data_IF_086548641334
#
_entry.id   IF_086548641334
#
_cell.length_a   1.000
_cell.length_b   1.000
_cell.length_c   1.000
_cell.angle_alpha   90.00
_cell.angle_beta   90.00
_cell.angle_gamma   90.00
#
_symmetry.space_group_name_H-M   'P 1'
#
loop_
_entity.id
_entity.type
_entity.pdbx_description
1 polymer ?
#
# COMPACT_ATOMS: atom_id res chain seq x y z
N UNK A 1 -62.29 -119.94 -44.60
CA UNK A 1 -61.02 -119.49 -44.10
C UNK A 1 -60.11 -118.59 -44.72
N UNK A 2 -59.48 -117.69 -44.33
CA UNK A 2 -59.03 -116.74 -45.12
C UNK A 2 -59.81 -116.41 -46.60
N UNK A 3 -60.40 -114.85 -46.88
CA UNK A 3 -59.60 -113.78 -46.84
C UNK A 3 -60.38 -112.53 -46.23
N UNK A 4 -61.27 -113.41 -44.90
CA UNK A 4 -62.11 -112.24 -44.16
C UNK A 4 -60.79 -110.86 -43.58
N UNK A 5 -59.61 -110.77 -43.99
CA UNK A 5 -58.45 -110.30 -43.17
C UNK A 5 -58.39 -108.96 -44.35
N UNK A 6 -58.64 -108.97 -45.44
CA UNK A 6 -58.22 -108.03 -46.57
C UNK A 6 -59.16 -107.18 -46.47
N UNK A 7 -60.01 -106.61 -45.72
CA UNK A 7 -61.40 -105.67 -44.77
C UNK A 7 -59.99 -104.73 -44.34
N UNK A 8 -58.88 -105.07 -43.54
CA UNK A 8 -58.33 -104.45 -42.43
C UNK A 8 -56.98 -103.91 -43.17
N UNK A 9 -56.72 -104.09 -44.49
CA UNK A 9 -55.04 -103.57 -44.27
C UNK A 9 -54.95 -102.43 -45.27
N UNK A 10 -55.96 -101.96 -46.26
CA UNK A 10 -55.85 -100.86 -46.48
C UNK A 10 -57.12 -99.97 -46.21
N UNK A 11 -57.64 -99.54 -44.61
CA UNK A 11 -58.16 -98.67 -44.09
C UNK A 11 -56.74 -97.65 -43.50
N UNK A 12 -55.59 -97.75 -43.58
CA UNK A 12 -54.58 -97.25 -42.75
C UNK A 12 -53.57 -96.65 -43.99
N UNK A 13 -53.63 -96.60 -45.57
CA UNK A 13 -52.68 -95.99 -46.42
C UNK A 13 -53.39 -95.17 -47.35
N UNK A 14 -54.20 -94.16 -46.75
CA UNK A 14 -53.89 -91.96 -47.49
C UNK A 14 -55.07 -91.74 -46.52
N UNK A 15 -54.48 -91.21 -45.89
CA UNK A 15 -55.17 -90.05 -44.92
C UNK A 15 -54.57 -88.91 -46.85
N UNK A 16 -55.97 -88.74 -47.70
CA UNK A 16 -56.21 -87.84 -48.63
C UNK A 16 -55.49 -86.44 -47.61
N UNK A 17 -54.65 -85.79 -48.31
CA UNK A 17 -54.49 -84.21 -48.59
C UNK A 17 -55.30 -83.74 -48.89
N UNK A 18 -56.25 -83.05 -48.08
CA UNK A 18 -57.11 -81.93 -48.69
C UNK A 18 -56.37 -80.69 -49.37
N UNK A 19 -56.34 -80.90 -50.47
CA UNK A 19 -55.66 -79.22 -51.20
C UNK A 19 -56.61 -78.12 -50.83
N UNK A 20 -55.41 -76.90 -50.79
CA UNK A 20 -56.49 -76.12 -50.47
C UNK A 20 -57.28 -75.11 -51.55
N UNK A 21 -58.80 -74.87 -51.37
CA UNK A 21 -59.93 -75.23 -52.41
C UNK A 21 -59.72 -73.38 -52.86
N UNK A 22 -59.14 -73.16 -53.69
CA UNK A 22 -59.44 -71.95 -54.20
C UNK A 22 -60.92 -71.62 -54.74
N UNK A 23 -61.34 -70.51 -54.28
CA UNK A 23 -63.09 -69.76 -54.31
C UNK A 23 -62.89 -68.53 -55.60
N UNK A 24 -63.33 -69.03 -56.80
CA UNK A 24 -63.27 -67.71 -57.49
C UNK A 24 -64.57 -66.87 -57.76
N UNK A 25 -64.56 -65.79 -57.16
CA UNK A 25 -65.65 -64.79 -57.30
C UNK A 25 -65.75 -63.45 -58.44
N UNK A 26 -66.47 -64.16 -59.35
CA UNK A 26 -66.52 -63.30 -60.58
C UNK A 26 -67.73 -62.31 -60.63
N UNK A 27 -67.16 -60.68 -60.58
CA UNK A 27 -67.66 -59.89 -60.13
C UNK A 27 -66.78 -58.72 -60.30
N UNK A 28 -67.69 -57.55 -60.76
CA UNK A 28 -67.12 -55.83 -60.48
C UNK A 28 -67.09 -55.23 -59.79
N UNK A 29 -67.85 -56.46 -58.44
CA UNK A 29 -67.62 -55.43 -57.39
C UNK A 29 -68.44 -56.50 -56.23
N UNK A 30 -67.99 -56.58 -55.24
CA UNK A 30 -68.89 -58.00 -54.17
C UNK A 30 -68.78 -57.14 -53.22
N UNK A 31 -70.27 -56.74 -53.21
CA UNK A 31 -71.27 -56.20 -51.93
C UNK A 31 -71.38 -57.04 -51.18
N UNK A 32 -70.98 -57.40 -49.98
CA UNK A 32 -71.55 -58.28 -48.49
C UNK A 32 -72.39 -57.15 -48.38
N UNK A 33 -73.50 -57.95 -47.68
CA UNK A 33 -74.47 -56.76 -46.84
C UNK A 33 -75.14 -57.94 -46.28
N UNK A 34 -75.66 -57.53 -44.91
CA UNK A 34 -76.67 -58.07 -43.89
C UNK A 34 -77.44 -57.19 -43.90
N UNK A 35 -78.92 -57.93 -43.62
CA UNK A 35 -79.95 -56.98 -43.61
C UNK A 35 -80.62 -56.80 -41.72
N UNK A 36 -79.41 -57.22 -41.12
CA UNK A 36 -79.98 -57.17 -39.47
C UNK A 36 -78.06 -56.08 -38.64
N UNK A 37 -77.25 -56.63 -39.34
CA UNK A 37 -76.28 -56.22 -38.93
C UNK A 37 -75.34 -56.01 -39.62
N UNK A 38 -74.18 -55.25 -39.23
CA UNK A 38 -72.44 -55.16 -39.98
C UNK A 38 -72.33 -56.36 -40.60
N UNK A 39 -72.22 -56.22 -41.40
CA UNK A 39 -71.51 -57.97 -42.43
C UNK A 39 -69.35 -56.84 -43.11
N UNK A 40 -68.58 -57.93 -42.16
CA UNK A 40 -67.48 -58.06 -42.53
C UNK A 40 -66.98 -59.10 -43.78
N UNK A 41 -65.84 -58.57 -43.90
CA UNK A 41 -64.95 -59.28 -45.12
C UNK A 41 -63.51 -59.22 -44.33
N UNK A 42 -62.97 -60.55 -43.86
CA UNK A 42 -62.45 -61.28 -43.20
C UNK A 42 -61.06 -61.72 -44.83
N UNK A 43 -60.38 -61.01 -44.55
CA UNK A 43 -59.04 -61.03 -45.56
C UNK A 43 -57.67 -61.86 -44.98
N UNK A 44 -57.47 -63.16 -45.18
CA UNK A 44 -56.60 -64.07 -44.48
C UNK A 44 -55.45 -63.82 -45.04
N UNK A 45 -54.16 -63.82 -44.94
CA UNK A 45 -52.88 -64.24 -45.84
C UNK A 45 -51.93 -64.47 -44.99
N UNK A 46 -51.04 -65.28 -45.64
CA UNK A 46 -50.00 -65.72 -45.14
C UNK A 46 -48.81 -64.65 -44.42
N UNK A 47 -49.32 -63.22 -44.93
CA UNK A 47 -48.78 -62.04 -44.22
C UNK A 47 -49.50 -61.67 -42.81
N UNK A 48 -50.61 -62.34 -42.47
CA UNK A 48 -51.12 -62.01 -41.13
C UNK A 48 -50.92 -61.37 -39.95
N UNK A 49 -49.09 -61.38 -39.54
CA UNK A 49 -48.41 -61.02 -38.85
C UNK A 49 -47.98 -59.79 -39.26
N UNK A 50 -48.31 -59.17 -40.17
CA UNK A 50 -47.55 -57.99 -40.41
C UNK A 50 -49.04 -56.85 -40.50
N UNK A 51 -49.10 -56.38 -38.94
CA UNK A 51 -49.78 -55.09 -39.09
C UNK A 51 -49.64 -54.48 -40.19
N UNK A 52 -51.19 -53.84 -40.94
CA UNK A 52 -50.44 -52.74 -42.03
C UNK A 52 -51.79 -52.63 -43.08
N UNK A 53 -51.54 -52.00 -43.95
CA UNK A 53 -52.80 -52.36 -45.10
C UNK A 53 -52.61 -52.93 -46.21
N UNK A 54 -53.79 -53.71 -46.53
CA UNK A 54 -53.79 -54.43 -47.81
C UNK A 54 -53.16 -53.40 -49.13
N UNK A 55 -51.75 -54.13 -49.23
CA UNK A 55 -51.09 -53.09 -50.38
C UNK A 55 -50.73 -54.05 -51.87
N UNK A 56 -51.25 -53.66 -53.22
CA UNK A 56 -51.24 -54.43 -53.96
C UNK A 56 -49.78 -54.76 -54.78
N UNK A 57 -49.09 -55.74 -54.82
CA UNK A 57 -47.79 -55.88 -54.99
C UNK A 57 -47.79 -55.92 -57.18
N UNK A 58 -48.56 -55.42 -57.44
CA UNK A 58 -49.07 -55.60 -58.95
C UNK A 58 -49.35 -56.72 -59.15
N UNK A 59 -49.60 -57.08 -60.51
CA UNK A 59 -50.70 -58.20 -61.17
C UNK A 59 -51.54 -58.65 -60.03
N UNK A 60 -52.29 -57.92 -59.54
CA UNK A 60 -53.41 -57.98 -58.67
C UNK A 60 -53.47 -58.99 -57.40
N UNK A 61 -52.19 -59.24 -57.00
CA UNK A 61 -51.90 -60.12 -55.68
C UNK A 61 -51.37 -58.67 -54.50
N UNK A 62 -52.56 -59.33 -53.70
CA UNK A 62 -51.90 -58.10 -52.33
C UNK A 62 -51.14 -59.02 -51.38
N UNK A 63 -50.84 -57.84 -50.63
CA UNK A 63 -49.82 -58.50 -49.44
C UNK A 63 -50.24 -57.22 -47.99
N UNK A 64 -50.16 -57.82 -46.90
CA UNK A 64 -50.02 -56.90 -46.18
C UNK A 64 -49.12 -56.16 -46.05
N UNK A 65 -48.37 -54.88 -46.19
CA UNK A 65 -47.50 -53.76 -45.88
C UNK A 65 -48.17 -53.00 -44.55
N UNK A 66 -46.38 -52.91 -43.66
CA UNK A 66 -46.36 -51.65 -43.17
C UNK A 66 -46.80 -50.49 -43.57
N UNK A 67 -47.41 -49.18 -43.20
CA UNK A 67 -47.52 -48.14 -43.78
C UNK A 67 -46.38 -46.88 -43.86
N UNK A 68 -45.81 -47.19 -43.03
CA UNK A 68 -44.37 -46.15 -43.19
C UNK A 68 -43.12 -47.20 -43.47
N UNK A 69 -42.09 -46.77 -44.42
CA UNK A 69 -40.88 -47.28 -44.37
C UNK A 69 -39.88 -45.75 -44.36
N UNK A 70 -39.09 -45.60 -43.66
CA UNK A 70 -38.06 -44.64 -43.42
C UNK A 70 -37.10 -44.50 -44.56
N UNK A 71 -37.25 -43.70 -45.29
CA UNK A 71 -36.48 -43.48 -46.24
C UNK A 71 -34.70 -42.45 -46.33
N UNK A 72 -35.30 -41.36 -45.35
CA UNK A 72 -34.37 -40.39 -44.60
C UNK A 72 -34.86 -39.79 -43.11
N UNK A 73 -34.11 -39.55 -42.52
CA UNK A 73 -34.46 -38.29 -41.22
C UNK A 73 -35.87 -37.84 -40.99
N UNK A 74 -36.04 -37.43 -42.13
CA UNK A 74 -37.19 -36.73 -41.86
C UNK A 74 -38.64 -36.89 -43.26
N UNK A 75 -38.32 -37.99 -44.10
CA UNK A 75 -39.10 -38.19 -45.05
C UNK A 75 -39.26 -40.06 -44.61
N UNK A 76 -40.74 -40.71 -44.85
CA UNK A 76 -41.13 -41.58 -44.89
C UNK A 76 -41.98 -42.14 -46.43
N UNK A 77 -41.17 -43.29 -46.66
CA UNK A 77 -42.38 -43.94 -47.70
C UNK A 77 -43.82 -44.41 -47.51
N UNK A 78 -44.69 -43.81 -47.77
CA UNK A 78 -46.45 -44.61 -47.61
C UNK A 78 -46.48 -45.02 -49.10
N UNK A 79 -46.54 -46.81 -48.60
CA UNK A 79 -46.37 -47.69 -50.26
C UNK A 79 -45.88 -46.88 -51.31
N UNK A 80 -45.88 -46.78 -52.16
CA UNK A 80 -45.32 -45.90 -53.52
C UNK A 80 -44.67 -44.57 -53.10
N UNK A 81 -45.17 -43.75 -52.11
CA UNK A 81 -45.03 -42.41 -52.22
C UNK A 81 -44.24 -41.68 -50.99
N UNK A 82 -43.94 -40.10 -50.87
CA UNK A 82 -42.83 -39.59 -49.86
C UNK A 82 -43.88 -38.96 -49.01
N UNK A 83 -43.51 -39.29 -47.57
CA UNK A 83 -44.23 -38.08 -46.88
C UNK A 83 -43.09 -37.57 -46.12
N UNK A 84 -42.73 -36.44 -46.06
CA UNK A 84 -41.80 -35.27 -45.57
C UNK A 84 -42.52 -34.74 -44.54
N UNK A 85 -42.08 -34.99 -43.11
CA UNK A 85 -42.72 -34.16 -41.81
C UNK A 85 -42.14 -33.00 -41.84
N UNK A 86 -42.66 -31.75 -41.37
CA UNK A 86 -41.98 -30.76 -40.84
C UNK A 86 -41.85 -30.11 -39.35
N UNK A 87 -40.89 -29.16 -39.27
CA UNK A 87 -40.40 -29.09 -37.92
C UNK A 87 -39.87 -30.17 -37.36
N UNK A 88 -39.54 -31.62 -37.78
CA UNK A 88 -38.41 -32.16 -36.82
C UNK A 88 -37.01 -31.71 -36.35
N UNK A 89 -36.78 -31.68 -35.38
CA UNK A 89 -35.55 -30.97 -34.96
C UNK A 89 -34.26 -32.40 -35.58
N UNK A 90 -33.67 -32.19 -36.27
CA UNK A 90 -32.72 -33.10 -37.25
C UNK A 90 -31.36 -33.17 -36.76
N UNK A 91 -31.09 -34.22 -36.38
CA UNK A 91 -29.94 -34.99 -35.49
C UNK A 91 -28.44 -34.03 -37.02
N UNK A 92 -27.55 -33.51 -36.23
CA UNK A 92 -26.87 -32.20 -37.45
C UNK A 92 -27.13 -30.79 -37.58
N UNK A 93 -28.51 -30.71 -37.15
CA UNK A 93 -29.04 -28.85 -36.71
C UNK A 93 -30.12 -28.69 -38.08
N UNK A 94 -31.07 -27.75 -37.84
CA UNK A 94 -31.78 -27.54 -39.08
C UNK A 94 -31.23 -26.49 -39.84
N UNK A 95 -31.25 -26.17 -40.88
CA UNK A 95 -30.48 -25.33 -41.83
C UNK A 95 -31.51 -24.62 -41.99
N UNK A 96 -31.97 -23.10 -41.78
CA UNK A 96 -33.38 -22.03 -42.23
C UNK A 96 -32.36 -21.62 -43.55
N UNK A 97 -32.88 -21.09 -44.10
CA UNK A 97 -32.30 -20.11 -45.33
C UNK A 97 -33.46 -18.46 -44.98
N UNK A 98 -34.01 -18.07 -44.20
CA UNK A 98 -34.56 -16.92 -43.24
C UNK A 98 -34.45 -16.91 -41.99
N UNK A 99 -34.96 -15.99 -41.18
CA UNK A 99 -35.26 -15.86 -39.67
C UNK A 99 -36.18 -16.79 -39.02
N UNK A 100 -35.29 -17.93 -39.03
CA UNK A 100 -36.43 -19.18 -38.18
C UNK A 100 -35.86 -18.64 -36.54
N UNK A 101 -37.44 -19.14 -36.04
CA UNK A 101 -37.26 -18.34 -34.50
C UNK A 101 -37.04 -19.88 -33.78
N UNK A 102 -36.22 -19.57 -32.28
CA UNK A 102 -36.19 -20.73 -31.29
C UNK A 102 -36.41 -20.04 -30.20
N UNK A 103 -37.40 -21.02 -29.76
CA UNK A 103 -38.17 -20.26 -28.28
C UNK A 103 -39.21 -21.35 -28.10
N UNK A 104 -39.75 -20.79 -26.65
CA UNK A 104 -41.46 -21.55 -26.52
C UNK A 104 -42.13 -20.39 -26.57
N UNK A 105 -43.42 -20.85 -26.77
CA UNK A 105 -44.56 -20.19 -26.65
C UNK A 105 -45.78 -19.79 -25.63
N UNK A 106 -45.44 -20.47 -24.58
CA UNK A 106 -45.92 -20.68 -23.31
C UNK A 106 -45.06 -20.32 -22.30
N UNK A 107 -45.46 -20.70 -21.11
CA UNK A 107 -44.90 -19.83 -20.18
C UNK A 107 -43.89 -21.24 -19.30
N UNK A 108 -43.35 -21.83 -20.08
CA UNK A 108 -42.54 -22.81 -19.83
C UNK A 108 -40.86 -22.04 -20.32
N UNK A 109 -39.79 -22.72 -19.51
CA UNK A 109 -38.12 -22.09 -19.76
C UNK A 109 -37.95 -23.11 -20.98
N UNK A 110 -37.01 -22.05 -22.40
CA UNK A 110 -36.29 -23.03 -22.90
C UNK A 110 -35.00 -23.47 -22.46
N UNK A 111 -35.19 -24.56 -22.34
CA UNK A 111 -34.09 -25.60 -21.79
C UNK A 111 -33.28 -25.91 -22.42
N UNK A 112 -32.12 -26.27 -22.07
CA UNK A 112 -30.91 -27.01 -23.11
C UNK A 112 -30.10 -28.29 -22.20
N UNK A 113 -31.00 -29.36 -22.71
CA UNK A 113 -30.25 -30.50 -22.24
C UNK A 113 -29.05 -31.53 -22.49
N UNK A 114 -28.35 -31.91 -22.00
CA UNK A 114 -27.31 -33.24 -22.07
C UNK A 114 -27.66 -34.11 -21.65
N UNK A 115 -27.46 -35.20 -21.76
CA UNK A 115 -27.46 -36.46 -21.12
C UNK A 115 -29.22 -36.49 -20.68
N UNK A 116 -29.63 -35.75 -20.10
CA UNK A 116 -30.71 -36.29 -19.76
C UNK A 116 -30.54 -35.06 -18.09
N UNK A 117 -29.27 -34.61 -18.65
CA UNK A 117 -29.10 -32.91 -17.22
C UNK A 117 -29.43 -31.93 -17.90
N UNK A 118 -30.10 -30.85 -17.11
CA UNK A 118 -30.09 -29.81 -17.72
C UNK A 118 -28.99 -28.68 -17.71
N UNK A 119 -28.44 -28.07 -18.49
CA UNK A 119 -27.00 -27.41 -18.77
C UNK A 119 -27.14 -25.91 -18.63
N UNK A 120 -28.74 -25.55 -18.88
CA UNK A 120 -29.25 -24.04 -18.83
C UNK A 120 -30.18 -23.56 -19.61
N UNK A 121 -30.97 -22.34 -19.22
CA UNK A 121 -32.33 -22.48 -19.67
C UNK A 121 -32.14 -21.00 -20.04
N UNK A 122 -33.85 -20.76 -20.77
CA UNK A 122 -34.18 -18.95 -21.03
C UNK A 122 -35.21 -19.44 -20.09
N UNK A 123 -35.27 -18.67 -18.67
CA UNK A 123 -36.39 -19.08 -17.52
C UNK A 123 -36.88 -17.94 -17.92
N UNK A 124 -38.57 -18.22 -17.50
CA UNK A 124 -39.55 -17.72 -18.06
C UNK A 124 -39.90 -16.17 -17.88
N UNK A 125 -38.53 -16.09 -16.66
CA UNK A 125 -39.05 -14.31 -16.65
C UNK A 125 -38.08 -13.65 -17.32
N UNK A 126 -37.44 -14.32 -18.46
CA UNK A 126 -36.52 -13.84 -19.43
C UNK A 126 -35.15 -14.22 -19.25
N UNK A 127 -34.57 -14.82 -17.95
CA UNK A 127 -33.19 -14.75 -17.55
C UNK A 127 -32.88 -15.65 -18.06
N UNK A 128 -31.24 -15.34 -18.29
CA UNK A 128 -30.50 -16.68 -19.17
C UNK A 128 -29.44 -17.05 -17.82
N UNK A 129 -29.68 -18.76 -17.78
CA UNK A 129 -28.98 -18.77 -16.54
C UNK A 129 -27.85 -20.32 -17.30
N UNK A 130 -26.40 -20.59 -17.16
CA UNK A 130 -26.12 -21.62 -17.23
C UNK A 130 -25.18 -22.23 -16.05
N UNK A 131 -25.68 -23.41 -16.51
CA UNK A 131 -24.79 -24.66 -15.43
C UNK A 131 -25.99 -24.66 -14.36
N UNK A 132 -26.99 -24.03 -14.19
CA UNK A 132 -27.82 -23.75 -13.01
C UNK A 132 -29.44 -23.58 -13.54
N UNK A 133 -30.02 -24.03 -12.44
CA UNK A 133 -31.56 -23.85 -12.23
C UNK A 133 -32.24 -22.92 -11.42
N UNK A 134 -30.93 -22.45 -10.69
CA UNK A 134 -31.33 -21.75 -9.69
C UNK A 134 -31.63 -19.87 -9.99
N UNK A 135 -32.64 -19.55 -10.46
CA UNK A 135 -32.52 -18.10 -10.40
C UNK A 135 -32.08 -16.79 -9.65
N UNK A 136 -31.04 -16.39 -9.31
CA UNK A 136 -30.95 -15.37 -8.46
C UNK A 136 -31.57 -14.03 -8.87
N UNK A 137 -32.48 -13.77 -9.69
CA UNK A 137 -32.91 -12.33 -10.47
C UNK A 137 -31.49 -11.98 -11.22
N UNK A 138 -30.96 -12.67 -11.58
CA UNK A 138 -29.61 -11.50 -12.56
C UNK A 138 -30.11 -12.06 -14.04
N UNK A 139 -30.36 -11.52 -15.05
CA UNK A 139 -30.85 -11.46 -16.45
C UNK A 139 -29.76 -12.23 -17.53
N UNK A 140 -28.95 -12.38 -16.81
CA UNK A 140 -27.72 -13.21 -17.16
C UNK A 140 -26.80 -13.90 -16.27
N UNK A 141 -26.77 -15.49 -16.26
CA UNK A 141 -26.07 -15.88 -15.11
C UNK A 141 -25.39 -16.92 -15.08
N UNK A 142 -23.91 -17.11 -14.79
CA UNK A 142 -23.10 -18.62 -15.14
C UNK A 142 -23.02 -19.38 -13.45
N UNK A 143 -23.17 -20.25 -13.68
CA UNK A 143 -22.26 -21.31 -12.05
C UNK A 143 -21.45 -22.01 -12.60
N UNK A 144 -20.38 -21.56 -12.32
CA UNK A 144 -18.69 -21.83 -13.25
C UNK A 144 -17.89 -20.27 -13.87
N UNK A 145 -16.97 -20.94 -14.01
CA UNK A 145 -16.22 -20.20 -14.75
C UNK A 145 -16.72 -19.47 -16.33
N UNK A 146 -16.36 -17.70 -16.59
CA UNK A 146 -16.32 -17.69 -17.81
C UNK A 146 -14.90 -17.22 -18.40
N UNK A 147 -14.98 -17.61 -19.79
CA UNK A 147 -13.63 -17.43 -20.36
C UNK A 147 -14.48 -16.38 -22.02
N UNK A 148 -13.95 -15.04 -21.62
CA UNK A 148 -14.34 -14.76 -23.06
C UNK A 148 -12.66 -13.74 -23.90
N UNK A 149 -12.78 -13.95 -25.21
CA UNK A 149 -11.77 -13.62 -26.21
C UNK A 149 -12.43 -12.12 -26.68
N UNK A 150 -11.29 -11.45 -26.39
CA UNK A 150 -11.33 -9.92 -27.17
C UNK A 150 -11.92 -9.13 -25.54
N UNK A 151 -12.37 -7.67 -25.78
CA UNK A 151 -12.72 -6.61 -25.01
C UNK A 151 -13.90 -7.00 -24.26
N UNK A 152 -14.61 -6.89 -23.02
CA UNK A 152 -16.09 -6.64 -22.49
C UNK A 152 -15.88 -5.21 -22.20
N UNK A 153 -16.80 -4.83 -22.69
CA UNK A 153 -17.78 -3.76 -22.72
C UNK A 153 -18.57 -3.87 -21.44
N UNK A 154 -18.55 -2.72 -20.46
CA UNK A 154 -19.01 -2.32 -19.54
C UNK A 154 -19.52 -1.38 -18.80
N UNK A 155 -20.95 -0.50 -19.07
CA UNK A 155 -21.21 0.68 -19.03
C UNK A 155 -21.73 1.21 -17.44
N UNK A 156 -20.97 0.30 -16.74
CA UNK A 156 -21.56 0.52 -15.08
C UNK A 156 -20.12 -0.32 -14.14
N UNK A 157 -20.87 -0.33 -12.94
CA UNK A 157 -19.59 -1.20 -12.01
C UNK A 157 -19.82 -2.46 -12.64
N UNK A 158 -18.26 -2.97 -12.32
CA UNK A 158 -18.32 -4.85 -11.81
C UNK A 158 -18.26 -4.96 -10.21
N UNK A 159 -19.31 -5.82 -10.34
CA UNK A 159 -18.93 -6.38 -8.92
C UNK A 159 -18.19 -7.75 -8.51
N UNK A 160 -17.41 -7.58 -7.94
CA UNK A 160 -16.29 -9.03 -7.71
C UNK A 160 -16.50 -9.11 -5.97
N UNK A 161 -17.59 -10.06 -5.82
CA UNK A 161 -17.61 -10.52 -4.34
C UNK A 161 -17.10 -11.99 -4.34
N UNK A 162 -16.47 -12.47 -3.88
CA UNK A 162 -15.73 -14.04 -3.49
C UNK A 162 -16.66 -14.33 -2.16
N UNK A 163 -17.59 -15.62 -2.63
CA UNK A 163 -19.15 -15.79 -1.56
C UNK A 163 -18.64 -17.45 -2.33
N UNK A 164 -18.28 -18.79 -1.20
CA UNK A 164 -18.94 -19.64 -1.06
C UNK A 164 -18.56 -20.32 0.01
N UNK A 165 -19.48 -20.87 0.84
CA UNK A 165 -19.14 -21.21 1.99
C UNK A 165 -18.10 -22.86 2.13
N UNK A 166 -17.64 -23.18 2.03
CA UNK A 166 -17.06 -24.04 1.76
C UNK A 166 -15.31 -24.76 1.52
N UNK A 167 -14.75 -23.32 0.75
CA UNK A 167 -13.36 -23.35 0.01
C UNK A 167 -12.60 -22.08 0.36
N UNK A 168 -11.43 -21.84 0.86
CA UNK A 168 -10.71 -20.53 1.52
C UNK A 168 -9.90 -20.03 0.00
N UNK A 169 -10.67 -20.17 -0.87
CA UNK A 169 -9.51 -19.46 -1.81
C UNK A 169 -10.55 -18.45 -2.49
N UNK A 170 -10.28 -17.00 -1.99
CA UNK A 170 -11.39 -16.16 -2.53
C UNK A 170 -10.16 -15.23 -3.66
N UNK A 171 -10.15 -14.73 -4.33
CA UNK A 171 -9.52 -13.92 -5.39
C UNK A 171 -10.08 -13.17 -5.99
N UNK A 172 -9.19 -11.64 -6.55
CA UNK A 172 -9.84 -11.12 -7.02
C UNK A 172 -8.59 -10.61 -8.25
N UNK A 173 -9.32 -10.31 -9.48
CA UNK A 173 -8.09 -9.77 -10.34
C UNK A 173 -8.38 -8.80 -11.32
N UNK A 174 -8.08 -7.48 -11.36
CA UNK A 174 -9.02 -6.41 -12.17
C UNK A 174 -7.51 -5.22 -12.86
N UNK A 175 -7.32 -5.84 -13.77
CA UNK A 175 -6.10 -5.21 -15.05
C UNK A 175 -5.14 -5.86 -14.05
N UNK A 176 -4.71 -7.22 -14.00
CA UNK A 176 -3.93 -7.64 -13.03
C UNK A 176 -4.30 -9.04 -12.19
N UNK A 177 -3.55 -9.97 -12.67
CA UNK A 177 -3.62 -11.59 -12.30
C UNK A 177 -3.12 -11.69 -11.20
N UNK A 178 -3.75 -12.14 -9.84
CA UNK A 178 -3.59 -12.56 -8.49
C UNK A 178 -2.71 -13.90 -8.64
N UNK A 179 -1.08 -14.10 -8.06
CA UNK A 179 -0.95 -15.08 -7.86
C UNK A 179 -0.93 -15.87 -6.71
N UNK A 180 -0.58 -17.09 -6.45
CA UNK A 180 -0.91 -17.44 -5.18
C UNK A 180 0.46 -18.66 -5.03
N UNK A 181 0.65 -18.96 -3.68
CA UNK A 181 1.82 -19.52 -3.38
C UNK A 181 2.93 -18.82 -2.28
N UNK A 182 3.57 -19.46 -2.03
CA UNK A 182 4.66 -18.82 -1.28
C UNK A 182 5.01 -17.68 -1.31
N UNK A 183 4.32 -16.86 -2.53
CA UNK A 183 3.78 -15.09 -3.15
C UNK A 183 2.88 -14.86 -4.06
N UNK A 184 2.61 -13.94 -4.25
CA UNK A 184 1.03 -13.65 -4.77
C UNK A 184 0.51 -12.67 -6.07
N UNK A 185 2.01 -12.07 -6.65
CA UNK A 185 1.51 -10.80 -8.14
C UNK A 185 0.07 -10.54 -8.17
N UNK A 186 -0.76 -9.44 -7.74
CA UNK A 186 -1.71 -8.92 -8.10
C UNK A 186 -2.02 -7.63 -8.61
N UNK A 187 -1.78 -7.18 -9.78
CA UNK A 187 -2.00 -5.75 -10.44
C UNK A 187 -2.81 -4.83 -10.46
N UNK A 188 -3.08 -3.49 -11.16
CA UNK A 188 -4.03 -2.38 -11.22
C UNK A 188 -2.57 -1.28 -11.08
N UNK A 189 -2.73 -0.17 -10.12
CA UNK A 189 -1.77 0.74 -9.76
C UNK A 189 -1.38 -0.37 -8.09
N UNK A 190 -1.14 -1.48 -8.38
CA UNK A 190 -0.90 -2.60 -7.04
C UNK A 190 -0.84 -4.18 -7.85
N UNK A 191 0.57 -4.03 -7.27
CA UNK A 191 0.89 -5.85 -8.24
C UNK A 191 1.00 -6.86 -6.51
N UNK A 192 0.03 -7.24 -6.01
CA UNK A 192 0.37 -7.62 -4.88
C UNK A 192 1.00 -8.92 -4.72
N UNK A 193 1.61 -8.76 -3.44
CA UNK A 193 3.24 -9.60 -3.62
C UNK A 193 2.88 -11.30 -2.55
N UNK A 194 1.47 -11.23 -1.65
CA UNK A 194 1.66 -12.67 -0.06
C UNK A 194 2.60 -13.66 -0.41
N UNK A 195 3.30 -13.81 0.88
CA UNK A 195 4.32 -14.60 0.64
C UNK A 195 4.20 -16.00 1.40
N UNK A 196 2.73 -16.48 1.84
CA UNK A 196 2.91 -17.65 2.71
C UNK A 196 3.40 -17.11 4.08
N UNK A 197 3.32 -15.49 4.62
CA UNK A 197 3.59 -14.74 5.71
C UNK A 197 3.35 -13.34 5.46
N UNK A 198 2.62 -12.67 5.72
CA UNK A 198 2.39 -11.71 5.65
C UNK A 198 2.19 -11.06 4.09
N UNK A 199 1.09 -10.09 4.24
CA UNK A 199 0.05 -9.66 2.99
C UNK A 199 0.95 -8.73 2.56
N UNK A 200 1.08 -8.71 1.06
CA UNK A 200 1.89 -7.58 0.31
C UNK A 200 1.04 -6.92 -0.71
N UNK A 201 1.44 -5.64 -0.83
CA UNK A 201 0.50 -4.57 -1.77
C UNK A 201 1.84 -4.08 -3.01
N UNK A 202 1.95 -3.99 -3.87
CA UNK A 202 3.16 -3.66 -5.07
C UNK A 202 2.69 -2.76 -5.97
N UNK A 203 2.06 -1.34 -5.37
CA UNK A 203 1.85 -0.51 -6.26
C UNK A 203 3.09 0.27 -7.55
N UNK A 204 2.88 0.15 -8.89
CA UNK A 204 3.65 0.39 -9.68
C UNK A 204 4.73 0.05 -10.52
N UNK A 205 5.13 0.58 -11.15
CA UNK A 205 6.50 -0.24 -12.42
C UNK A 205 7.23 -1.26 -11.70
N UNK A 206 7.64 -2.37 -12.14
CA UNK A 206 8.92 -2.86 -11.15
C UNK A 206 9.04 -3.35 -9.82
N UNK A 207 8.16 -3.32 -9.50
CA UNK A 207 8.13 -3.63 -7.97
C UNK A 207 8.06 -4.79 -7.45
N UNK A 208 9.19 -5.21 -6.27
CA UNK A 208 9.01 -6.39 -5.76
C UNK A 208 8.65 -6.44 -4.84
N UNK A 209 7.57 -6.71 -3.86
CA UNK A 209 7.05 -7.03 -2.44
C UNK A 209 7.35 -7.95 -1.83
N UNK A 210 8.18 -8.66 -0.90
CA UNK A 210 7.70 -10.38 -0.41
C UNK A 210 7.90 -9.10 0.98
N UNK A 211 6.82 -10.27 1.48
CA UNK A 211 6.02 -10.42 2.77
C UNK A 211 5.99 -8.40 3.42
N UNK A 212 5.35 -7.53 2.54
CA UNK A 212 5.12 -6.02 3.10
C UNK A 212 4.66 -4.94 1.93
N UNK A 213 4.81 -4.12 2.23
CA UNK A 213 4.29 -2.79 1.85
C UNK A 213 5.12 -2.39 0.59
N UNK A 214 4.73 -1.80 -1.00
CA UNK A 214 5.27 -1.80 -1.67
C UNK A 214 4.89 -0.63 -2.51
N UNK A 215 4.98 0.68 -2.15
CA UNK A 215 4.18 1.67 -3.32
C UNK A 215 4.47 2.50 -4.26
N UNK A 216 4.94 2.32 -5.41
CA UNK A 216 5.81 2.37 -6.35
C UNK A 216 7.35 2.12 -5.78
N UNK A 217 7.41 1.01 -4.82
CA UNK A 217 8.43 0.56 -4.58
C UNK A 217 9.02 -0.79 -4.15
N UNK A 218 10.18 -0.95 -4.04
CA UNK A 218 10.09 -2.42 -3.50
C UNK A 218 10.91 -2.94 -2.11
N UNK A 219 10.46 -4.34 -1.41
CA UNK A 219 10.87 -4.01 0.04
C UNK A 219 10.84 -5.92 -0.15
N UNK A 220 11.36 -6.27 1.48
CA UNK A 220 11.84 -7.67 1.99
C UNK A 220 11.13 -7.41 3.58
N UNK A 221 9.95 -8.11 3.24
CA UNK A 221 9.39 -7.72 5.30
C UNK A 221 9.18 -6.49 5.81
N UNK A 222 9.40 -4.95 4.87
CA UNK A 222 9.01 -4.26 5.08
C UNK A 222 7.98 -3.26 4.58
N UNK A 223 8.04 -1.90 4.46
CA UNK A 223 7.10 -0.80 3.85
C UNK A 223 8.37 -0.08 2.99
N UNK A 224 7.86 0.50 1.83
CA UNK A 224 8.47 1.14 0.74
C UNK A 224 7.39 1.95 0.29
N UNK A 225 7.63 3.26 -0.25
CA UNK A 225 6.85 4.49 -0.71
C UNK A 225 7.36 5.23 -1.36
N UNK A 226 7.49 5.44 -2.68
CA UNK A 226 8.26 5.90 -3.47
C UNK A 226 8.85 5.29 -4.96
N UNK A 227 8.50 5.93 -6.17
CA UNK A 227 9.35 5.85 -7.19
C UNK A 227 10.57 4.89 -6.74
N UNK A 228 11.07 3.61 -7.21
CA UNK A 228 12.75 2.92 -7.08
C UNK A 228 13.05 2.98 -5.72
N UNK A 229 11.93 3.24 -4.80
CA UNK A 229 12.20 2.81 -3.03
C UNK A 229 12.68 1.45 -2.73
N UNK A 230 13.83 1.26 -1.86
CA UNK A 230 13.92 -0.08 -0.67
C UNK A 230 13.56 -0.20 -0.33
N UNK A 231 12.83 -1.01 1.11
CA UNK A 231 13.12 -1.25 2.51
C UNK A 231 13.66 -2.66 2.51
N UNK A 232 14.60 -2.76 3.07
CA UNK A 232 14.67 -4.05 4.06
C UNK A 232 14.02 -4.81 5.27
N UNK A 233 14.28 -5.70 5.95
CA UNK A 233 13.17 -6.30 6.82
C UNK A 233 13.02 -5.65 7.88
N UNK A 234 11.95 -5.05 8.55
CA UNK A 234 11.10 -4.30 9.84
C UNK A 234 11.56 -3.06 9.56
N UNK A 235 12.33 -2.08 8.48
CA UNK A 235 12.26 -0.66 7.74
C UNK A 235 11.21 -0.45 6.90
N UNK A 236 10.73 1.04 6.92
CA UNK A 236 10.05 1.71 6.32
C UNK A 236 10.79 2.90 5.85
N UNK A 237 10.49 3.33 4.51
CA UNK A 237 11.00 3.95 3.75
C UNK A 237 10.24 4.77 3.09
N UNK A 238 10.30 5.67 2.83
CA UNK A 238 9.36 7.06 2.53
C UNK A 238 9.88 7.96 1.65
N UNK A 239 9.90 8.35 0.19
CA UNK A 239 10.05 9.16 -0.90
C UNK A 239 10.73 8.35 -2.39
N UNK A 240 11.00 9.45 -3.18
CA UNK A 240 11.56 8.81 -4.60
C UNK A 240 12.97 8.30 -4.05
N UNK A 241 13.66 7.16 -4.58
CA UNK A 241 14.91 6.41 -4.64
C UNK A 241 15.34 6.27 -3.46
N UNK A 242 14.55 6.65 -2.27
CA UNK A 242 15.09 6.48 -0.49
C UNK A 242 15.26 4.94 -0.58
N UNK A 243 16.88 4.40 0.21
CA UNK A 243 16.95 3.09 0.59
C UNK A 243 17.40 3.22 1.86
N UNK A 244 16.45 2.51 2.62
CA UNK A 244 17.35 1.61 3.53
C UNK A 244 18.69 1.12 3.83
N UNK A 245 19.23 1.14 4.42
CA UNK A 245 20.67 0.35 4.32
C UNK A 245 20.64 -0.92 5.52
N UNK A 246 20.23 -0.83 6.14
CA UNK A 246 20.15 -1.96 7.03
C UNK A 246 18.20 -2.23 7.84
N UNK A 247 18.68 -3.64 8.69
CA UNK A 247 16.95 -3.67 9.21
C UNK A 247 16.33 -2.85 9.82
N UNK A 248 15.09 -2.91 10.17
CA UNK A 248 14.91 -2.35 11.17
C UNK A 248 15.24 -0.32 11.29
N UNK A 249 15.04 -0.34 10.02
CA UNK A 249 15.32 1.66 9.63
C UNK A 249 14.13 2.12 9.41
N UNK A 250 14.02 3.82 10.13
CA UNK A 250 12.70 4.92 9.43
C UNK A 250 13.81 5.24 8.41
N UNK A 251 13.94 5.21 7.23
CA UNK A 251 14.32 6.17 5.97
C UNK A 251 12.96 6.80 5.16
N UNK A 252 13.29 8.71 5.32
CA UNK A 252 12.57 9.36 5.02
C UNK A 252 13.64 10.30 4.40
N UNK A 253 13.15 10.78 2.76
CA UNK A 253 14.14 11.61 2.07
C UNK A 253 14.13 11.08 0.57
N UNK A 254 15.05 11.19 0.09
CA UNK A 254 15.21 10.98 -1.74
C UNK A 254 17.20 11.12 -2.12
N UNK A 255 16.96 10.79 -2.81
CA UNK A 255 18.49 11.36 -3.45
C UNK A 255 18.97 13.01 -3.90
N UNK A 256 19.57 13.14 -3.60
CA UNK A 256 19.79 14.49 -4.38
C UNK A 256 20.49 14.66 -5.66
N UNK A 257 20.29 13.91 -6.73
CA UNK A 257 20.61 13.60 -7.79
C UNK A 257 19.50 13.34 -8.43
N UNK A 258 18.77 14.24 -9.61
CA UNK A 258 17.99 14.06 -10.77
C UNK A 258 19.05 13.37 -11.18
N UNK A 259 18.51 12.05 -12.42
CA UNK A 259 18.91 11.37 -12.95
C UNK A 259 19.11 12.11 -14.62
N UNK A 260 18.64 13.32 -14.86
CA UNK A 260 18.67 13.74 -15.77
C UNK A 260 18.85 14.99 -15.41
N UNK A 261 20.33 15.55 -15.84
CA UNK A 261 20.74 17.64 -15.39
C UNK A 261 19.46 18.10 -16.48
N UNK A 262 18.94 17.95 -16.90
CA UNK A 262 18.04 18.96 -17.77
C UNK A 262 16.28 18.96 -17.54
N UNK A 263 16.14 17.90 -16.71
CA UNK A 263 14.62 18.74 -16.50
C UNK A 263 14.08 18.80 -15.21
N UNK A 264 13.35 19.82 -15.61
CA UNK A 264 13.14 20.52 -14.41
C UNK A 264 11.80 19.54 -13.09
N UNK A 265 12.88 19.45 -11.89
CA UNK A 265 12.60 19.08 -10.96
C UNK A 265 11.63 18.16 -10.47
N UNK A 266 11.82 17.04 -10.69
CA UNK A 266 10.51 16.12 -10.58
C UNK A 266 10.91 14.91 -9.44
N UNK A 267 12.63 15.00 -9.06
CA UNK A 267 12.71 13.99 -7.97
C UNK A 267 13.20 15.00 -6.77
N UNK A 268 12.31 15.95 -5.89
CA UNK A 268 12.53 16.31 -4.85
C UNK A 268 12.78 15.47 -3.57
N UNK A 269 13.78 15.53 -2.89
CA UNK A 269 13.86 14.65 -1.43
C UNK A 269 13.12 15.06 -0.61
N UNK A 270 12.46 14.49 0.79
CA UNK A 270 12.18 14.64 1.62
C UNK A 270 12.78 15.32 2.44
N UNK A 271 13.04 16.49 2.59
CA UNK A 271 13.72 17.28 3.11
C UNK A 271 13.40 18.09 5.09
N UNK A 272 11.86 17.99 5.46
CA UNK A 272 11.40 18.33 6.17
C UNK A 272 9.94 17.31 6.78
N UNK A 273 10.51 17.31 8.38
CA UNK A 273 9.59 16.14 8.70
C UNK A 273 8.80 17.29 9.99
N UNK A 274 7.24 17.16 9.85
CA UNK A 274 6.15 17.95 10.66
C UNK A 274 5.58 16.83 11.23
N UNK A 275 5.81 17.23 12.47
CA UNK A 275 4.75 16.51 13.71
C UNK A 275 3.50 17.73 14.64
N UNK A 276 2.80 16.83 15.32
CA UNK A 276 1.37 17.63 15.68
C UNK A 276 0.85 18.59 15.02
N UNK A 277 0.32 19.31 14.42
CA UNK A 277 -0.56 19.96 13.74
C UNK A 277 -0.02 20.37 12.03
N UNK A 278 1.12 19.45 12.18
CA UNK A 278 1.44 19.79 10.64
C UNK A 278 2.75 21.03 10.56
N UNK A 279 2.66 21.08 8.99
CA UNK A 279 3.29 22.35 8.52
C UNK A 279 2.93 23.24 9.18
N UNK A 280 1.24 23.88 8.81
CA UNK A 280 0.64 24.51 9.97
C UNK A 280 -0.70 23.79 10.05
N UNK A 281 -1.59 24.33 11.05
CA UNK A 281 -2.94 23.59 12.15
C UNK A 281 -3.94 23.84 10.36
N UNK A 282 -4.74 22.63 9.81
CA UNK A 282 -5.25 22.25 8.65
C UNK A 282 -6.51 23.52 8.90
N UNK A 283 -6.60 24.48 7.86
CA UNK A 283 -6.55 25.67 7.88
C UNK A 283 -8.00 26.39 8.95
N UNK A 284 -7.92 25.99 9.92
CA UNK A 284 -8.38 26.52 11.39
C UNK A 284 -7.49 27.45 11.97
N UNK A 285 -8.01 28.74 12.23
CA UNK A 285 -7.37 29.93 13.62
C UNK A 285 -7.27 29.03 14.76
N UNK A 286 -6.55 29.60 15.13
CA UNK A 286 -5.62 29.02 16.65
C UNK A 286 -4.36 28.98 16.53
N UNK A 287 -4.06 28.07 18.36
CA UNK A 287 -2.32 27.82 18.27
C UNK A 287 -2.62 26.58 17.73
N UNK A 288 -1.56 26.39 17.34
CA UNK A 288 -0.79 24.93 17.15
C UNK A 288 -0.61 23.61 18.09
N UNK A 289 -0.61 22.70 18.20
CA UNK A 289 -0.91 21.81 19.02
C UNK A 289 0.34 20.94 19.49
N UNK A 290 1.01 21.19 20.60
CA UNK A 290 2.23 20.68 21.30
C UNK A 290 2.36 19.07 21.13
N UNK A 291 3.67 18.80 20.54
CA UNK A 291 4.17 17.51 20.37
C UNK A 291 5.16 16.98 21.30
N UNK A 292 5.25 16.17 21.74
CA UNK A 292 6.46 15.31 22.39
C UNK A 292 7.21 14.00 21.44
N UNK A 293 8.21 13.93 21.67
CA UNK A 293 9.67 12.54 20.84
C UNK A 293 9.62 12.28 22.03
N UNK A 294 8.91 10.90 22.92
CA UNK A 294 9.38 10.00 23.76
C UNK A 294 10.70 9.10 23.64
N UNK A 295 11.37 8.82 24.64
CA UNK A 295 12.32 7.96 24.52
C UNK A 295 11.36 6.03 25.11
N UNK A 296 12.04 5.26 24.62
CA UNK A 296 11.70 3.69 25.00
C UNK A 296 11.64 3.59 26.48
N UNK A 297 10.23 3.42 26.79
CA UNK A 297 9.73 2.56 28.32
C UNK A 297 9.98 1.15 28.54
N UNK A 298 10.69 0.78 29.76
CA UNK A 298 10.95 -0.21 29.90
C UNK A 298 9.46 -1.31 30.91
N UNK A 299 9.86 -2.36 31.02
CA UNK A 299 8.67 -3.28 31.36
C UNK A 299 9.09 -3.89 32.38
N UNK A 300 8.55 -4.38 34.02
CA UNK A 300 8.71 -4.71 35.11
C UNK A 300 9.26 -4.06 35.67
N UNK A 301 9.56 -4.52 37.20
CA UNK A 301 10.04 -4.17 38.35
C UNK A 301 11.45 -3.54 38.11
N UNK A 302 11.60 -2.02 38.42
CA UNK A 302 13.01 -1.60 38.16
C UNK A 302 14.32 -2.07 37.04
N UNK A 303 13.25 -2.08 35.65
CA UNK A 303 14.47 -1.47 34.57
C UNK A 303 14.58 -0.55 34.22
N UNK A 304 15.61 0.28 33.60
CA UNK A 304 16.13 1.55 33.24
C UNK A 304 15.57 1.62 31.46
N UNK A 305 15.16 2.74 31.48
CA UNK A 305 14.39 3.11 29.95
C UNK A 305 15.60 3.59 29.14
N UNK A 306 15.10 3.14 27.71
CA UNK A 306 16.21 3.14 26.80
C UNK A 306 16.01 4.74 26.65
N UNK A 307 17.45 5.14 26.27
CA UNK A 307 18.54 6.38 25.52
C UNK A 307 17.50 6.80 24.34
N UNK A 308 17.59 8.33 24.07
CA UNK A 308 17.15 8.89 23.02
C UNK A 308 18.57 9.67 21.90
N UNK A 309 19.12 9.16 21.27
CA UNK A 309 20.05 9.38 20.22
C UNK A 309 19.89 10.18 19.27
N UNK A 310 20.09 11.52 18.95
CA UNK A 310 19.65 12.55 18.28
C UNK A 310 21.54 12.55 17.47
N UNK A 311 21.06 12.81 16.15
CA UNK A 311 22.51 12.73 15.52
C UNK A 311 23.21 13.57 14.21
N UNK A 312 23.70 14.47 13.79
CA UNK A 312 23.93 14.97 12.76
C UNK A 312 24.39 14.25 11.49
N UNK A 313 24.51 14.98 10.38
CA UNK A 313 25.09 14.21 9.30
C UNK A 313 26.09 13.43 9.29
N UNK A 314 26.58 12.40 8.58
CA UNK A 314 27.62 11.31 8.45
C UNK A 314 28.23 12.05 7.44
N UNK A 315 29.51 12.99 7.71
CA UNK A 315 30.78 12.91 6.59
C UNK A 315 31.12 11.73 6.53
N UNK A 316 32.11 11.77 5.09
CA UNK A 316 32.83 10.33 4.39
C UNK A 316 34.24 10.93 4.01
N UNK A 317 35.23 10.09 5.05
CA UNK A 317 36.64 10.68 4.29
C UNK A 317 36.93 11.88 5.08
N UNK A 318 37.49 12.98 4.73
CA UNK A 318 37.82 14.42 5.39
C UNK A 318 36.64 15.30 5.28
N UNK A 319 35.77 14.57 4.99
CA UNK A 319 34.09 15.68 4.99
C UNK A 319 33.61 16.05 5.97
N UNK A 320 33.42 17.42 6.58
CA UNK A 320 33.03 17.49 8.12
C UNK A 320 31.33 17.00 8.27
N UNK A 321 31.34 16.38 9.46
CA UNK A 321 30.27 16.00 9.73
C UNK A 321 29.26 16.76 9.92
N UNK A 322 28.16 17.00 9.64
CA UNK A 322 26.91 17.80 10.08
C UNK A 322 26.35 18.16 11.35
N UNK A 323 26.34 19.59 11.80
CA UNK A 323 26.12 19.86 13.38
C UNK A 323 24.41 18.95 14.02
N UNK A 324 24.11 19.10 14.81
CA UNK A 324 22.82 19.23 15.35
C UNK A 324 22.62 20.25 15.65
N UNK A 325 21.38 21.20 15.23
CA UNK A 325 21.25 22.75 15.43
C UNK A 325 19.75 22.84 15.82
N UNK A 326 19.15 23.52 17.11
CA UNK A 326 18.25 24.02 17.72
C UNK A 326 17.78 25.17 17.33
N UNK A 327 16.50 25.20 16.66
CA UNK A 327 16.24 26.40 15.87
C UNK A 327 14.96 26.62 16.60
N UNK A 328 14.34 28.49 16.99
CA UNK A 328 13.09 28.89 17.46
C UNK A 328 12.78 29.65 16.40
N UNK A 329 11.04 30.18 16.20
CA UNK A 329 10.38 31.37 15.20
C UNK A 329 11.49 32.33 15.88
N UNK A 330 11.55 33.38 15.61
CA UNK A 330 11.79 35.02 16.06
C UNK A 330 10.48 36.01 16.14
N UNK A 331 9.98 36.14 17.16
CA UNK A 331 8.41 37.09 17.12
C UNK A 331 8.87 37.92 16.34
N UNK A 332 7.66 38.51 14.80
CA UNK A 332 7.69 39.24 14.24
C UNK A 332 6.17 40.17 14.55
N UNK A 333 6.01 41.27 14.02
CA UNK A 333 4.42 42.19 13.94
C UNK A 333 3.43 40.99 13.58
N UNK A 334 2.79 41.75 14.29
CA UNK A 334 1.12 40.87 14.23
C UNK A 334 1.09 41.13 12.94
N UNK A 335 0.74 39.61 12.14
CA UNK A 335 0.40 39.22 10.82
C UNK A 335 0.22 37.59 10.55
N UNK A 336 0.03 37.15 9.52
CA UNK A 336 -1.09 35.80 9.36
C UNK A 336 0.56 34.85 9.03
N UNK A 337 1.50 35.00 8.51
CA UNK A 337 2.35 35.01 7.89
C UNK A 337 3.37 33.64 9.00
N UNK A 338 3.50 32.55 8.85
CA UNK A 338 4.94 31.70 9.90
C UNK A 338 5.63 32.72 9.84
N UNK A 339 6.29 32.61 11.36
CA UNK A 339 7.44 33.19 11.73
C UNK A 339 8.71 32.59 11.51
N UNK A 340 10.14 32.87 10.89
CA UNK A 340 11.41 32.68 10.18
C UNK A 340 11.68 31.87 11.51
N UNK A 341 13.12 30.47 11.16
CA UNK A 341 13.17 30.06 12.12
C UNK A 341 14.54 31.12 12.23
N UNK A 342 15.35 31.17 13.49
CA UNK A 342 16.46 31.19 13.81
C UNK A 342 17.22 30.39 14.75
N UNK A 343 18.46 30.45 14.45
CA UNK A 343 19.24 29.19 15.11
C UNK A 343 19.58 29.90 16.78
N UNK A 344 19.22 29.00 17.80
CA UNK A 344 19.53 29.27 19.11
C UNK A 344 20.98 28.79 19.90
N UNK A 345 20.86 27.40 19.22
CA UNK A 345 22.20 26.60 20.32
C UNK A 345 22.39 25.46 18.71
N UNK A 346 23.44 25.24 18.92
CA UNK A 346 24.61 24.18 18.38
C UNK A 346 25.43 23.12 19.12
N UNK A 347 25.40 21.92 18.71
CA UNK A 347 26.36 21.46 18.99
C UNK A 347 26.92 21.06 17.31
N UNK A 348 28.09 21.40 17.42
CA UNK A 348 29.28 21.61 16.28
C UNK A 348 30.02 20.15 16.08
N UNK A 349 30.53 19.94 14.69
CA UNK A 349 31.38 18.56 14.18
C UNK A 349 32.55 18.46 15.23
N UNK A 350 32.72 19.47 16.21
CA UNK A 350 34.55 19.36 17.20
C UNK A 350 33.45 18.95 18.80
N UNK A 351 32.04 18.69 18.49
CA UNK A 351 31.93 18.25 20.14
C UNK A 351 31.54 19.51 20.79
N UNK A 352 31.65 20.88 20.49
CA UNK A 352 31.72 22.27 21.22
C UNK A 352 30.10 22.57 21.14
N UNK A 353 29.44 23.00 22.15
CA UNK A 353 28.04 22.99 22.58
C UNK A 353 27.90 24.80 22.48
N UNK A 354 26.97 25.69 21.34
CA UNK A 354 26.97 27.10 21.27
C UNK A 354 25.97 27.37 21.57
N UNK A 355 25.79 28.34 22.43
CA UNK A 355 24.40 28.81 22.63
C UNK A 355 24.51 30.52 22.10
N UNK A 356 23.61 31.07 21.20
CA UNK A 356 23.97 32.72 20.50
C UNK A 356 25.13 32.53 19.56
N UNK A 357 25.43 31.46 19.20
CA UNK A 357 26.49 31.35 18.42
C UNK A 357 26.43 29.84 17.41
N UNK A 358 26.79 30.65 16.24
CA UNK A 358 27.09 29.46 15.14
C UNK A 358 28.23 28.77 14.75
N UNK A 359 29.21 29.56 15.48
CA UNK A 359 30.70 29.11 15.56
C UNK A 359 31.56 28.87 17.14
N UNK A 360 30.96 27.64 17.86
CA UNK A 360 31.65 28.11 19.12
C UNK A 360 33.16 27.90 19.12
N UNK A 361 33.51 28.49 19.79
CA UNK A 361 35.15 28.39 19.94
C UNK A 361 35.75 27.52 21.02
N UNK A 362 34.82 27.26 21.67
CA UNK A 362 35.21 26.11 22.97
C UNK A 362 33.83 25.05 23.33
N UNK A 363 34.12 24.48 24.35
CA UNK A 363 33.21 23.18 24.63
C UNK A 363 32.37 23.72 25.04
N UNK A 364 31.76 24.78 25.55
CA UNK A 364 30.69 25.60 26.18
C UNK A 364 31.05 27.07 25.38
N UNK A 365 30.37 27.33 24.64
CA UNK A 365 30.16 28.74 24.32
C UNK A 365 28.89 29.71 24.24
N UNK A 366 29.03 30.97 25.33
CA UNK A 366 27.22 31.49 25.21
C UNK A 366 27.17 32.74 25.14
N UNK A 367 27.08 33.05 23.70
CA UNK A 367 26.99 34.31 23.45
C UNK A 367 26.11 35.15 24.14
N UNK A 368 25.99 35.36 25.66
CA UNK A 368 25.07 36.42 26.04
C UNK A 368 25.11 36.32 27.53
N UNK A 369 24.42 36.24 28.36
CA UNK A 369 24.56 35.95 30.20
C UNK A 369 24.45 34.92 30.31
N UNK A 370 24.63 33.95 30.75
CA UNK A 370 24.54 32.57 31.72
C UNK A 370 23.90 32.85 33.34
N UNK A 371 22.51 32.24 33.36
CA UNK A 371 22.49 32.12 34.66
C UNK A 371 22.03 31.08 35.17
N UNK A 372 22.56 30.66 36.57
CA UNK A 372 23.14 29.78 37.26
C UNK A 372 22.50 29.81 38.82
N UNK A 373 21.43 28.37 39.08
CA UNK A 373 20.81 28.85 40.26
C UNK A 373 21.52 28.14 41.53
N UNK A 374 22.95 27.82 41.41
CA UNK A 374 23.47 27.07 42.46
C UNK A 374 25.30 27.65 41.62
N UNK A 375 25.69 26.68 42.74
CA UNK A 375 27.53 26.64 42.31
C UNK A 375 28.02 26.28 41.10
N UNK A 376 29.07 27.28 40.50
CA UNK A 376 29.39 26.78 39.40
C UNK A 376 30.72 26.19 39.93
N UNK A 377 31.33 25.08 39.72
CA UNK A 377 32.09 24.57 39.86
C UNK A 377 33.79 24.00 38.45
N UNK A 378 34.50 24.57 38.79
CA UNK A 378 35.55 24.59 37.20
C UNK A 378 36.55 24.62 38.36
N UNK A 379 37.22 22.95 36.73
CA UNK A 379 38.69 22.94 37.55
C UNK A 379 39.70 23.24 36.40
N UNK A 380 41.03 24.02 37.23
CA UNK A 380 41.78 24.58 36.33
C UNK A 380 41.35 26.02 36.24
N UNK A 381 40.11 26.34 36.06
CA UNK A 381 39.61 27.83 36.47
C UNK A 381 41.30 28.78 36.87
N UNK A 382 41.80 29.58 36.27
CA UNK A 382 43.04 30.75 36.66
C UNK A 382 42.52 31.75 36.45
N UNK A 383 42.20 33.06 37.51
CA UNK A 383 42.25 34.02 37.22
C UNK A 383 42.88 34.90 36.37
N UNK A 384 42.51 35.77 35.93
CA UNK A 384 42.96 36.31 34.25
C UNK A 384 44.48 37.54 35.10
N UNK A 385 45.42 37.37 34.80
CA UNK A 385 47.29 37.98 34.83
C UNK A 385 47.77 38.39 34.16
N UNK A 386 47.81 40.01 34.44
CA UNK A 386 48.18 41.16 33.82
C UNK A 386 49.41 41.86 34.01
N UNK A 387 50.27 41.31 33.58
CA UNK A 387 51.52 42.37 34.02
C UNK A 387 51.97 43.64 33.71
N UNK A 388 51.65 44.86 33.78
CA UNK A 388 51.90 45.77 33.35
C UNK A 388 52.82 47.00 33.66
N UNK A 389 53.71 48.42 32.91
CA UNK A 389 55.31 48.80 32.80
C UNK A 389 54.91 50.07 32.46
N UNK A 390 53.59 50.68 32.15
CA UNK A 390 53.29 51.66 31.65
C UNK A 390 51.74 52.08 31.73
N UNK A 391 51.54 53.06 31.99
CA UNK A 391 49.68 53.96 31.54
C UNK A 391 49.23 52.48 30.74
N UNK A 392 47.95 52.26 31.79
CA UNK A 392 47.16 51.24 30.84
C UNK A 392 45.59 51.87 31.63
N UNK A 393 44.76 50.90 30.37
CA UNK A 393 43.22 50.66 30.86
C UNK A 393 42.94 49.66 31.19
N UNK A 394 42.46 49.34 31.91
CA UNK A 394 42.58 47.41 32.47
C UNK A 394 40.67 47.49 31.62
N UNK A 395 40.47 46.50 31.20
CA UNK A 395 39.04 45.68 30.99
C UNK A 395 38.30 44.75 31.85
N UNK A 396 37.25 44.68 31.33
CA UNK A 396 36.44 43.54 31.80
C UNK A 396 37.05 42.11 31.70
N UNK A 397 38.43 41.86 31.36
CA UNK A 397 38.59 40.58 31.21
C UNK A 397 40.13 40.24 32.57
N UNK A 398 40.42 41.69 32.68
CA UNK A 398 41.54 41.88 33.65
C UNK A 398 40.86 41.40 35.17
N UNK A 399 41.40 40.53 35.88
CA UNK A 399 41.20 40.43 37.18
C UNK A 399 42.27 40.79 38.41
N UNK A 400 43.49 40.13 38.22
CA UNK A 400 45.15 40.49 38.72
C UNK A 400 45.68 41.41 38.01
N UNK A 401 46.46 42.49 38.65
CA UNK A 401 46.86 43.07 37.64
C UNK A 401 48.35 43.91 38.48
N UNK A 402 49.22 43.33 37.71
CA UNK A 402 50.79 43.06 38.35
C UNK A 402 51.73 44.83 38.13
N UNK A 403 51.62 45.57 38.64
CA UNK A 403 51.98 46.74 38.17
C UNK A 403 53.93 46.83 38.52
N UNK A 404 54.52 46.98 37.90
CA UNK A 404 55.59 47.01 37.78
C UNK A 404 56.30 48.64 37.33
N UNK A 405 56.67 49.83 38.10
CA UNK A 405 57.14 51.27 37.98
C UNK A 405 58.36 50.90 38.16
N UNK A 406 59.11 50.10 37.99
CA UNK A 406 60.63 50.29 38.08
C UNK A 406 61.71 51.01 36.94
N UNK A 407 60.77 51.50 35.98
CA UNK A 407 61.54 52.00 34.99
C UNK A 407 60.62 52.91 33.87
N UNK A 408 59.87 53.64 35.28
CA UNK A 408 59.02 54.31 34.01
C UNK A 408 58.11 55.16 35.12
N UNK A 409 57.88 57.21 34.71
CA UNK A 409 58.14 57.72 35.64
C UNK A 409 57.27 58.03 36.21
N UNK A 410 56.07 57.38 36.13
CA UNK A 410 54.71 57.15 36.62
C UNK A 410 53.53 56.32 36.27
N UNK A 411 52.73 55.30 36.44
CA UNK A 411 52.44 54.20 36.30
C UNK A 411 50.59 54.54 36.75
N UNK A 412 49.48 54.72 35.78
CA UNK A 412 48.44 55.27 36.29
C UNK A 412 47.46 53.74 35.63
N UNK A 413 46.67 53.18 36.28
CA UNK A 413 46.25 52.06 36.07
C UNK A 413 44.65 52.85 35.78
N UNK A 414 44.08 53.06 34.80
CA UNK A 414 42.57 53.55 34.23
C UNK A 414 41.55 52.43 34.51
N UNK A 415 40.40 52.20 35.38
CA UNK A 415 39.65 51.47 35.54
C UNK A 415 38.58 51.78 34.34
N UNK A 416 37.74 50.78 34.17
CA UNK A 416 36.46 51.03 33.63
C UNK A 416 35.99 52.17 33.79
N UNK A 417 34.37 52.60 33.55
CA UNK A 417 33.24 52.94 33.97
C UNK A 417 32.96 52.05 34.68
N UNK A 418 32.35 52.15 36.19
CA UNK A 418 31.27 51.14 36.41
C UNK A 418 29.67 51.17 36.31
N UNK A 419 29.47 51.87 35.12
CA UNK A 419 28.21 51.79 34.54
C UNK A 419 27.64 50.03 33.99
N UNK A 420 26.79 49.42 34.65
CA UNK A 420 26.67 48.07 34.30
C UNK A 420 27.59 47.16 34.46
N UNK A 421 28.30 47.55 35.97
CA UNK A 421 29.45 46.49 36.10
C UNK A 421 29.60 46.65 37.63
N UNK A 422 28.55 46.46 38.34
CA UNK A 422 28.38 46.44 40.19
C UNK A 422 28.94 44.74 40.23
N UNK A 423 29.28 45.08 41.27
CA UNK A 423 30.63 43.02 41.38
C UNK A 423 31.60 43.22 40.77
N UNK A 424 31.81 43.97 39.94
CA UNK A 424 33.23 43.68 39.36
C UNK A 424 34.33 43.86 40.10
N UNK A 425 35.27 42.64 40.10
CA UNK A 425 36.35 43.03 40.98
C UNK A 425 37.65 42.83 40.36
N UNK A 426 38.27 43.72 40.90
CA UNK A 426 40.17 43.89 40.30
C UNK A 426 41.00 43.90 41.64
N UNK A 427 41.84 42.65 41.58
CA UNK A 427 43.25 43.35 42.84
C UNK A 427 44.61 43.96 41.85
N UNK A 428 44.68 45.18 41.69
CA UNK A 428 45.83 45.59 41.62
C UNK A 428 46.76 45.27 42.61
N UNK A 429 48.38 45.28 42.12
CA UNK A 429 49.35 44.58 43.01
C UNK A 429 50.40 45.48 42.82
N UNK A 430 51.22 46.17 43.27
CA UNK A 430 52.31 47.02 43.07
C UNK A 430 53.97 46.05 43.05
N UNK A 431 54.23 45.16 42.11
CA UNK A 431 55.27 44.66 42.32
C UNK A 431 56.91 44.89 42.52
N UNK A 432 57.15 46.29 42.27
CA UNK A 432 58.39 46.71 42.52
C UNK A 432 58.84 47.27 43.50
N UNK A 433 59.96 47.38 44.41
CA UNK A 433 60.11 48.22 45.14
C UNK A 433 60.24 49.60 44.92
N UNK A 434 60.17 50.43 43.68
CA UNK A 434 60.70 51.72 43.26
C UNK A 434 59.90 52.94 43.55
N UNK A 435 59.99 53.14 45.57
CA UNK A 435 59.35 54.27 45.84
C UNK A 435 59.29 55.29 44.97
N UNK A 436 59.74 55.88 44.27
CA UNK A 436 60.35 57.48 43.56
C UNK A 436 59.23 57.14 42.37
N UNK A 437 59.04 56.18 41.54
CA UNK A 437 57.51 56.08 40.57
C UNK A 437 56.17 55.89 41.42
N UNK A 438 55.54 56.78 40.87
CA UNK A 438 54.27 56.55 41.79
C UNK A 438 53.65 55.68 40.86
N UNK A 439 52.73 54.67 41.16
CA UNK A 439 51.40 53.92 40.59
C UNK A 439 50.02 54.47 41.54
N UNK A 440 49.20 55.02 40.44
CA UNK A 440 47.92 55.65 40.80
C UNK A 440 46.93 54.65 40.18
N UNK A 441 45.55 54.80 40.78
CA UNK A 441 44.22 54.09 40.39
C UNK A 441 43.51 55.55 39.97
N UNK A 442 42.67 55.45 38.72
CA UNK A 442 41.55 56.23 38.60
C UNK A 442 40.76 55.68 37.57
N UNK A 443 39.14 56.13 37.60
CA UNK A 443 38.40 55.71 37.01
C UNK A 443 39.04 56.44 35.01
N UNK A 444 37.99 55.64 34.63
CA UNK A 444 38.11 56.42 33.08
C UNK A 444 36.73 57.24 32.73
N UNK A 445 36.40 57.87 33.75
CA UNK A 445 35.02 58.31 34.38
C UNK A 445 35.73 59.55 35.20
N UNK A 446 34.60 60.29 35.91
CA UNK A 446 34.99 60.98 37.20
C UNK A 446 34.55 60.41 38.49
N UNK A 447 34.26 59.24 38.14
CA UNK A 447 34.23 58.39 39.71
C UNK A 447 35.46 58.47 40.53
N UNK A 448 35.10 58.49 41.70
CA UNK A 448 36.23 57.87 42.49
C UNK A 448 36.75 56.33 43.53
N UNK A 449 38.03 55.79 43.72
CA UNK A 449 38.09 54.66 44.20
C UNK A 449 38.07 55.30 45.70
N UNK A 450 37.09 55.02 46.45
CA UNK A 450 36.92 55.13 47.66
C UNK A 450 36.90 56.38 48.06
N UNK A 451 36.26 57.20 47.72
CA UNK A 451 36.12 59.13 47.28
C UNK A 451 37.52 59.36 47.10
N UNK A 452 38.66 58.97 46.64
CA UNK A 452 39.82 59.78 45.91
C UNK A 452 39.98 59.56 44.83
N UNK A 453 40.40 60.12 43.81
CA UNK A 453 40.81 59.97 42.65
C UNK A 453 42.03 60.99 42.19
N UNK A 454 43.46 60.69 41.70
CA UNK A 454 43.89 59.27 41.79
C UNK A 454 43.57 58.79 43.20
N UNK A 455 43.95 57.07 42.94
CA UNK A 455 43.69 56.96 44.37
C UNK A 455 45.70 56.05 44.28
N UNK A 456 46.48 56.35 45.72
CA UNK A 456 47.95 55.90 44.72
C UNK A 456 47.65 55.09 45.95
N UNK A 457 48.99 53.72 45.06
CA UNK A 457 49.09 52.18 45.59
C UNK A 457 50.69 52.87 46.12
N UNK A 458 51.22 52.89 47.12
CA UNK A 458 52.65 53.45 47.62
C UNK A 458 52.97 51.85 48.17
N UNK A 459 54.38 51.61 47.64
CA UNK A 459 55.22 50.67 47.92
C UNK A 459 54.85 48.86 47.46
N UNK A 460 55.08 47.95 47.77
CA UNK A 460 55.01 46.97 47.54
C UNK A 460 53.34 46.39 47.84
N UNK A 461 52.17 47.07 47.86
CA UNK A 461 50.78 46.63 48.19
C UNK A 461 50.03 46.11 47.40
N UNK A 462 49.12 45.63 47.86
CA UNK A 462 47.88 45.43 46.51
C UNK A 462 46.96 46.15 47.27
N UNK A 463 45.30 46.30 46.36
CA UNK A 463 44.12 46.80 46.72
C UNK A 463 43.31 45.94 45.82
N UNK A 464 42.38 45.36 46.58
CA UNK A 464 41.22 44.89 45.79
C UNK A 464 39.96 45.64 45.74
N UNK A 465 39.45 45.70 44.46
CA UNK A 465 38.62 46.99 44.77
C UNK A 465 37.19 46.18 44.02
N UNK A 466 36.02 46.93 44.36
CA UNK A 466 34.53 46.36 43.50
C UNK A 466 33.74 47.56 43.16
N UNK A 467 33.13 47.21 41.91
CA UNK A 467 32.46 48.46 41.39
C UNK A 467 30.64 48.16 42.24
N UNK A 468 30.24 49.29 42.84
CA UNK A 468 28.76 49.36 43.30
C UNK A 468 28.99 50.41 43.23
N UNK A 469 27.31 50.72 42.71
CA UNK A 469 26.66 52.07 42.79
C UNK A 469 27.23 53.27 42.12
N UNK A 470 27.88 53.32 41.23
CA UNK A 470 28.06 54.17 40.33
C UNK A 470 30.10 54.82 40.93
N UNK A 471 30.49 53.97 41.98
CA UNK A 471 31.89 54.09 42.37
C UNK A 471 32.50 52.69 42.26
N UNK A 472 33.66 52.88 42.96
CA UNK A 472 35.01 51.63 42.96
C UNK A 472 35.15 51.60 44.42
N UNK A 473 34.75 50.27 45.05
CA UNK A 473 34.76 50.22 46.85
C UNK A 473 36.06 49.79 47.12
N UNK A 474 36.92 49.99 47.97
CA UNK A 474 38.01 49.56 48.53
C UNK A 474 37.67 48.13 49.25
N UNK A 475 37.76 47.25 49.28
CA UNK A 475 37.66 45.92 49.59
C UNK A 475 38.69 44.92 50.74
N UNK A 476 39.51 44.92 50.21
CA UNK A 476 40.53 44.60 50.99
C UNK A 476 42.24 45.73 50.03
N UNK A 477 43.33 45.58 51.12
CA UNK A 477 44.64 46.03 50.98
C UNK A 477 45.28 45.65 52.08
N UNK A 478 46.31 45.85 51.97
CA UNK A 478 47.90 45.48 53.22
C UNK A 478 48.94 46.43 52.97
#
# INVERSE_FOLDING_TARGET
MKHFLFLLVFVFAIQVLNAQYVYTIKADSVKITNSCDAAELIIENHTQTVPGFLFNKGRGRTEFRKVFQNLTDNTFLIGSDTMKLSNVWMQGGNRFGATGLLGTNDNYPLTFIQNGVEKGRIDTGGNWLFNTVENNSYPFQFKGNIWHSGILYQEKNVFIAPFEPGEEDARIIIGGNNVVGSRSIGIGDGVQVDGTGLTALGIGLGNTVVRGIGIFGSTTEGIAIGHNSYAHKGAVVLGSASTSTAWDQFVCGGPDRDWDANSDGMYKHISEVYFGSGVQRSNTSGPGVSYSINGSGAYGANYRGGDITITGGKGTGTGTPGSIIFSTPQVSSSGTTLQTLSERARIDSNGNFGIGTSTPSTTLDVHGTGHFDNVVTSSGHRSAVRNITANTTISDTDEYVFVNAASTATVNVTLPPTTGRDGQTYTIKRIDDNISNAVTITSASSQSVDGINPYPLAGKKYITIVANSGTWIVVSQN
#
